data_IF_475284136910
#
_entry.id   IF_475284136910
#
_cell.length_a   1.000
_cell.length_b   1.000
_cell.length_c   1.000
_cell.angle_alpha   90.00
_cell.angle_beta   90.00
_cell.angle_gamma   90.00
#
_symmetry.space_group_name_H-M   'P 1'
#
loop_
_entity.id
_entity.type
_entity.pdbx_description
1 polymer ?
#
# COMPACT_ATOMS: atom_id res chain seq x y z
N UNK A 1 20.22 -15.97 -5.08
CA UNK A 1 19.59 -15.79 -5.66
C UNK A 1 18.82 -14.77 -6.14
N UNK A 2 18.65 -13.98 -7.28
CA UNK A 2 18.24 -12.38 -7.62
C UNK A 2 16.71 -12.84 -8.11
N UNK A 3 16.11 -12.14 -7.23
CA UNK A 3 14.87 -12.36 -7.07
C UNK A 3 13.60 -11.19 -7.10
N UNK A 4 13.17 -10.84 -8.72
CA UNK A 4 12.50 -9.70 -8.85
C UNK A 4 11.29 -9.60 -8.72
N UNK A 5 10.38 -10.52 -7.90
CA UNK A 5 9.28 -10.40 -7.90
C UNK A 5 9.00 -9.74 -6.08
N UNK A 6 9.47 -9.52 -5.75
CA UNK A 6 9.28 -8.32 -4.42
C UNK A 6 8.18 -7.56 -4.57
N UNK A 7 7.00 -6.93 -3.58
CA UNK A 7 6.42 -5.75 -3.73
C UNK A 7 7.10 -4.58 -4.17
N UNK A 8 8.39 -4.29 -3.32
CA UNK A 8 8.86 -3.25 -4.06
C UNK A 8 8.99 -3.19 -5.60
N UNK A 9 9.49 -4.18 -5.84
CA UNK A 9 9.67 -4.12 -8.00
C UNK A 9 8.54 -4.26 -8.06
N UNK A 10 7.72 -5.00 -7.85
CA UNK A 10 6.11 -4.85 -8.44
C UNK A 10 5.61 -3.33 -8.02
N UNK A 11 6.02 -2.99 -7.26
CA UNK A 11 5.11 -1.17 -7.46
C UNK A 11 6.31 -0.63 -8.55
N UNK A 12 6.97 -0.63 -8.54
CA UNK A 12 8.27 0.26 -9.92
C UNK A 12 7.72 -0.18 -11.06
N UNK A 13 7.57 -1.42 -11.11
CA UNK A 13 6.87 -2.05 -12.40
C UNK A 13 5.39 -1.42 -12.84
N UNK A 14 4.69 -1.34 -11.95
CA UNK A 14 3.29 -0.10 -11.68
C UNK A 14 3.51 0.63 -12.21
N UNK A 15 4.29 2.00 -11.36
CA UNK A 15 4.60 2.97 -11.76
C UNK A 15 5.10 3.45 -13.26
N UNK A 16 6.04 2.60 -13.74
CA UNK A 16 6.99 2.66 -14.77
C UNK A 16 5.62 2.81 -15.93
N UNK A 17 4.88 1.48 -15.78
CA UNK A 17 3.82 1.16 -16.44
C UNK A 17 2.55 2.53 -16.71
N UNK A 18 2.53 3.26 -15.90
CA UNK A 18 2.28 4.93 -15.48
C UNK A 18 2.78 5.85 -16.16
N UNK A 19 4.03 5.48 -16.74
CA UNK A 19 5.26 6.12 -17.88
C UNK A 19 6.00 6.87 -17.06
N UNK A 20 6.02 6.67 -15.56
CA UNK A 20 7.68 6.95 -14.72
C UNK A 20 8.64 6.50 -15.58
N UNK A 21 10.11 7.42 -15.59
CA UNK A 21 11.05 6.21 -15.75
C UNK A 21 11.68 5.54 -14.78
N UNK A 22 12.54 4.44 -15.18
CA UNK A 22 12.79 3.13 -13.58
C UNK A 22 13.72 4.18 -12.51
N UNK A 23 14.43 5.28 -12.83
CA UNK A 23 14.80 5.61 -11.58
C UNK A 23 13.85 6.56 -10.61
N UNK A 24 13.18 7.94 -11.04
CA UNK A 24 12.30 8.30 -10.67
C UNK A 24 11.00 7.49 -10.39
N UNK A 25 10.82 6.14 -10.48
CA UNK A 25 9.46 5.21 -9.88
C UNK A 25 9.88 4.78 -9.10
N UNK A 26 11.63 4.52 -8.41
CA UNK A 26 11.66 3.55 -7.54
C UNK A 26 11.83 5.00 -6.12
N UNK A 27 12.41 6.18 -6.62
CA UNK A 27 12.27 7.04 -5.67
C UNK A 27 10.77 7.37 -5.28
N UNK A 28 10.17 7.00 -6.01
CA UNK A 28 8.58 6.96 -5.39
C UNK A 28 7.59 5.90 -4.07
N UNK A 29 8.35 5.17 -4.21
CA UNK A 29 8.34 3.92 -4.00
C UNK A 29 8.57 4.30 -2.58
N UNK A 30 7.46 3.90 -1.94
CA UNK A 30 7.62 4.41 -0.25
C UNK A 30 7.44 2.95 1.04
N UNK A 31 7.30 3.45 1.85
CA UNK A 31 6.98 2.12 2.41
C UNK A 31 5.36 2.11 2.57
N UNK A 32 5.27 0.64 2.97
CA UNK A 32 3.87 0.58 2.53
C UNK A 32 2.50 0.31 3.28
N UNK A 33 1.30 0.06 3.49
CA UNK A 33 0.32 0.18 3.77
C UNK A 33 -0.02 -1.09 3.95
N UNK A 34 0.57 -2.24 4.48
CA UNK A 34 0.28 -4.00 4.62
C UNK A 34 -1.12 -4.08 5.03
N UNK A 35 -2.19 -4.23 3.57
CA UNK A 35 -3.23 -4.25 3.63
C UNK A 35 -3.45 -6.21 3.99
N UNK A 36 -4.36 -6.47 4.84
CA UNK A 36 -4.45 -8.07 5.14
C UNK A 36 -3.30 -8.53 6.12
N UNK A 37 -2.81 -7.85 5.66
CA UNK A 37 -1.18 -8.90 6.70
C UNK A 37 -1.39 -8.72 8.15
N UNK A 38 -1.10 -9.93 8.49
CA UNK A 38 -1.40 -10.08 9.97
C UNK A 38 -0.13 -9.86 11.14
N UNK A 39 0.32 -9.04 11.69
CA UNK A 39 1.38 -8.63 11.78
C UNK A 39 1.63 -7.86 13.58
N UNK A 40 2.91 -7.77 14.27
CA UNK A 40 3.04 -7.30 15.35
C UNK A 40 4.62 -7.29 15.74
N UNK A 41 4.80 -6.93 17.13
CA UNK A 41 5.55 -7.36 17.65
C UNK A 41 5.64 -8.82 18.40
N UNK A 42 6.95 -9.43 18.62
CA UNK A 42 6.66 -10.33 19.87
C UNK A 42 6.80 -9.86 21.26
N UNK A 43 6.29 -10.36 22.33
CA UNK A 43 6.43 -9.72 23.86
C UNK A 43 7.69 -9.57 24.54
N UNK A 44 8.36 -10.85 24.19
CA UNK A 44 9.69 -10.86 24.72
C UNK A 44 10.92 -10.33 23.84
N UNK A 45 10.80 -10.38 22.93
CA UNK A 45 12.19 -10.15 21.80
C UNK A 45 12.01 -8.14 21.32
N UNK A 46 10.61 -7.98 21.30
CA UNK A 46 10.04 -7.26 20.40
C UNK A 46 10.35 -7.07 18.85
N UNK A 47 10.51 -8.42 18.48
CA UNK A 47 10.85 -8.32 16.68
C UNK A 47 9.86 -8.16 16.34
N UNK A 48 9.98 -7.42 15.18
CA UNK A 48 8.56 -7.48 13.87
C UNK A 48 8.29 -9.37 14.10
N UNK A 49 7.15 -9.60 13.52
CA UNK A 49 6.56 -10.71 13.25
C UNK A 49 4.97 -10.83 12.50
N UNK A 50 4.91 -11.99 11.67
CA UNK A 50 4.11 -12.18 10.68
C UNK A 50 3.76 -13.31 10.84
N UNK A 51 1.80 -14.04 10.60
CA UNK A 51 1.25 -14.42 11.01
C UNK A 51 0.07 -15.01 9.89
N UNK A 52 -0.33 -15.67 9.65
CA UNK A 52 -1.68 -16.17 8.79
C UNK A 52 -2.04 -15.13 8.68
N UNK A 53 -2.74 -15.00 7.67
CA UNK A 53 -3.92 -13.59 7.76
C UNK A 53 -5.51 -14.81 8.10
N UNK A 54 -5.93 -13.04 8.75
CA UNK A 54 -7.44 -13.87 8.86
C UNK A 54 -8.59 -13.84 7.80
N UNK A 55 -7.43 -12.76 6.62
CA UNK A 55 -8.54 -12.61 5.39
C UNK A 55 -8.94 -13.72 4.97
N UNK A 56 -10.81 -13.61 4.19
CA UNK A 56 -11.06 -14.90 3.66
C UNK A 56 -12.03 -13.64 2.44
N UNK A 57 -11.93 -14.78 1.03
CA UNK A 57 -13.02 -13.80 -0.22
C UNK A 57 -13.96 -13.22 0.44
N UNK A 58 -14.41 -12.18 0.09
CA UNK A 58 -15.62 -11.28 0.39
C UNK A 58 -15.22 -10.03 1.22
N UNK A 59 -14.14 -10.45 2.30
CA UNK A 59 -13.83 -9.25 3.22
C UNK A 59 -12.68 -8.08 2.69
N UNK A 60 -13.44 -7.10 2.68
CA UNK A 60 -12.78 -5.74 2.23
C UNK A 60 -12.33 -4.74 2.97
N UNK A 61 -11.31 -3.81 2.52
CA UNK A 61 -11.05 -2.42 3.58
C UNK A 61 -11.43 -1.53 2.09
N UNK A 62 -12.31 -0.49 2.72
CA UNK A 62 -12.81 0.61 1.79
C UNK A 62 -12.20 1.84 2.08
N UNK A 63 -11.99 3.17 1.40
CA UNK A 63 -11.26 4.20 1.32
C UNK A 63 -11.96 5.65 0.85
N UNK A 64 -12.19 6.24 1.38
CA UNK A 64 -12.57 7.75 0.86
C UNK A 64 -11.12 8.25 0.38
N UNK A 65 -11.49 8.61 -0.51
CA UNK A 65 -10.34 9.84 -1.37
C UNK A 65 -10.08 11.43 -0.93
N UNK A 66 -9.75 11.56 -0.05
CA UNK A 66 -9.85 13.06 0.01
C UNK A 66 -8.87 13.71 -0.63
N UNK A 67 -8.35 13.16 -1.78
CA UNK A 67 -7.79 14.07 -2.68
C UNK A 67 -7.56 13.20 -3.92
N UNK A 68 -7.42 13.88 -5.10
CA UNK A 68 -6.94 12.74 -6.04
C UNK A 68 -5.39 12.42 -5.66
N UNK A 69 -5.87 10.55 -6.18
CA UNK A 69 -4.67 9.86 -5.81
C UNK A 69 -4.18 8.83 -6.97
N UNK A 70 -3.20 8.43 -7.09
CA UNK A 70 -2.70 7.67 -7.73
C UNK A 70 -2.62 6.75 -6.89
N UNK A 71 -3.29 5.52 -6.75
CA UNK A 71 -3.27 4.17 -6.14
C UNK A 71 -2.36 3.02 -6.72
N UNK A 72 -1.18 2.28 -6.09
CA UNK A 72 -0.90 1.48 -6.35
C UNK A 72 -0.68 0.20 -5.69
N UNK A 73 -0.87 -1.21 -5.97
CA UNK A 73 -0.93 -2.43 -5.19
C UNK A 73 -0.78 -3.36 -5.67
N UNK A 74 0.31 -3.99 -4.54
CA UNK A 74 0.82 -4.89 -4.95
C UNK A 74 0.44 -6.58 -4.16
N UNK A 75 -0.35 -7.62 -4.96
CA UNK A 75 -0.48 -9.20 -5.07
C UNK A 75 0.85 -9.47 -4.46
N UNK A 76 1.09 -9.81 -2.82
CA UNK A 76 2.64 -10.08 -2.21
C UNK A 76 2.71 -11.80 -2.35
N UNK A 77 4.07 -11.98 -3.18
CA UNK A 77 4.44 -12.87 -3.19
C UNK A 77 4.37 -13.99 -1.80
N UNK A 78 4.69 -13.36 -0.78
CA UNK A 78 4.17 -14.00 0.10
C UNK A 78 2.30 -14.86 0.25
N UNK A 79 1.66 -14.67 -0.09
CA UNK A 79 0.28 -14.75 -0.27
C UNK A 79 -0.22 -14.28 1.25
N UNK A 80 -1.05 -15.24 2.17
CA UNK A 80 -1.29 -14.32 3.28
C UNK A 80 -0.25 -14.77 5.01
N UNK A 81 0.86 -14.76 4.08
CA UNK A 81 2.16 -14.43 5.15
C UNK A 81 1.88 -16.32 5.81
N UNK A 82 1.71 -16.86 5.66
CA UNK A 82 1.16 -18.39 6.46
C UNK A 82 2.82 -19.04 6.55
N UNK A 83 3.34 -18.86 5.81
CA UNK A 83 5.08 -19.59 5.33
C UNK A 83 5.78 -18.37 5.75
N UNK A 84 6.91 -18.91 5.50
CA UNK A 84 8.29 -17.86 5.84
C UNK A 84 8.04 -16.54 4.50
N UNK A 85 9.05 -15.69 4.96
CA UNK A 85 9.05 -14.54 3.54
C UNK A 85 9.56 -15.01 2.49
N UNK A 86 8.72 -14.26 1.31
CA UNK A 86 9.09 -14.56 0.34
C UNK A 86 9.73 -15.96 -0.71
N UNK A 87 8.70 -16.59 -0.59
CA UNK A 87 8.66 -18.32 -1.59
C UNK A 87 8.17 -18.42 -2.76
N UNK A 88 8.74 -18.22 -3.55
CA UNK A 88 8.45 -18.96 -4.92
C UNK A 88 7.19 -20.26 -4.31
N UNK A 89 6.87 -20.95 -3.19
CA UNK A 89 6.31 -21.79 -3.22
C UNK A 89 4.78 -21.32 -2.74
N UNK A 90 4.58 -20.51 -2.29
CA UNK A 90 3.27 -19.34 -1.55
C UNK A 90 2.59 -19.50 -2.60
N UNK A 91 1.49 -19.98 -2.50
CA UNK A 91 -0.28 -19.83 -2.90
C UNK A 91 -0.70 -18.33 -2.93
N UNK A 92 -0.79 -17.94 -4.23
CA UNK A 92 -0.84 -16.48 -4.01
C UNK A 92 -2.20 -16.34 -4.95
N UNK A 93 -3.13 -15.31 -4.11
CA UNK A 93 -4.28 -15.05 -4.88
C UNK A 93 -4.50 -13.41 -5.68
N UNK A 94 -5.38 -13.38 -6.51
CA UNK A 94 -5.24 -11.26 -6.94
C UNK A 94 -5.55 -10.62 -5.73
N UNK A 95 -5.89 -9.49 -5.78
CA UNK A 95 -6.59 -8.64 -5.27
C UNK A 95 -7.53 -7.81 -6.26
N UNK A 96 -9.04 -7.59 -5.97
CA UNK A 96 -9.51 -6.57 -6.52
C UNK A 96 -9.29 -5.26 -5.85
N UNK A 97 -9.27 -4.19 -7.16
CA UNK A 97 -9.63 -2.81 -6.61
C UNK A 97 -10.55 -2.26 -7.56
N UNK A 98 -11.61 -1.65 -6.61
CA UNK A 98 -12.90 -1.33 -7.11
C UNK A 98 -13.13 0.31 -7.19
N UNK A 99 -13.57 1.42 -7.95
CA UNK A 99 -13.62 2.56 -7.46
C UNK A 99 -14.84 2.92 -7.99
N UNK A 100 -15.43 3.69 -6.74
CA UNK A 100 -16.72 4.57 -7.06
C UNK A 100 -17.16 5.43 -6.84
N UNK A 101 -17.90 6.10 -7.59
CA UNK A 101 -18.00 7.96 -7.28
C UNK A 101 -19.19 7.72 -5.73
N UNK A 102 -19.09 9.15 -5.03
CA UNK A 102 -19.40 9.31 -4.47
C UNK A 102 -21.22 9.84 -4.36
N UNK A 103 -22.20 9.76 -3.95
CA UNK A 103 -23.54 10.28 -3.96
C UNK A 103 -23.11 11.72 -3.72
N UNK A 104 -23.19 13.01 -4.86
CA UNK A 104 -22.91 13.97 -4.63
C UNK A 104 -23.84 14.87 -3.16
N UNK A 105 -25.25 14.20 -3.15
CA UNK A 105 -26.19 14.45 -1.56
C UNK A 105 -25.35 13.85 -0.09
N UNK A 106 -24.34 12.67 -0.61
CA UNK A 106 -23.41 12.66 0.88
C UNK A 106 -22.28 13.57 1.19
N UNK A 107 -21.51 14.03 0.28
CA UNK A 107 -20.58 15.17 0.24
C UNK A 107 -21.33 16.79 0.90
N UNK A 108 -22.55 16.83 1.00
CA UNK A 108 -23.12 17.97 1.16
C UNK A 108 -22.62 18.46 2.58
N UNK A 109 -21.75 19.59 2.81
CA UNK A 109 -21.20 20.14 3.88
C UNK A 109 -19.48 19.03 4.08
N UNK A 110 -19.32 18.27 3.12
CA UNK A 110 -17.80 18.18 3.06
C UNK A 110 -16.83 19.28 2.20
N UNK A 111 -15.84 19.62 2.91
CA UNK A 111 -15.61 21.22 2.07
C UNK A 111 -14.15 21.03 1.33
N UNK A 112 -14.22 19.70 0.72
CA UNK A 112 -13.56 19.25 -0.25
C UNK A 112 -11.92 18.91 0.14
N UNK A 113 -11.38 18.82 -0.59
CA UNK A 113 -9.62 18.62 -0.41
C UNK A 113 -9.22 19.14 1.05
N UNK A 114 -8.30 18.69 2.01
CA UNK A 114 -7.83 19.08 3.15
C UNK A 114 -6.41 19.64 2.35
N UNK A 115 -6.38 21.18 2.80
CA UNK A 115 -5.15 21.68 2.65
C UNK A 115 -3.67 21.36 2.93
N UNK A 116 -2.69 21.00 2.43
CA UNK A 116 -1.59 20.99 2.71
C UNK A 116 -1.16 21.75 3.85
N UNK A 117 0.08 21.08 4.79
CA UNK A 117 0.60 21.69 6.32
C UNK A 117 0.83 23.35 5.63
N UNK A 118 0.32 24.04 6.78
CA UNK A 118 0.54 25.36 6.78
C UNK A 118 2.36 25.52 7.31
N UNK A 119 3.25 25.12 7.18
CA UNK A 119 4.13 25.11 7.99
C UNK A 119 5.15 26.01 5.99
N UNK A 120 5.97 27.20 6.92
CA UNK A 120 6.10 27.72 5.63
C UNK A 120 7.61 26.91 4.92
N UNK A 121 8.19 26.26 5.60
CA UNK A 121 9.52 25.37 5.75
C UNK A 121 10.78 26.52 5.94
N UNK A 122 10.33 27.17 6.26
CA UNK A 122 11.58 27.92 5.89
C UNK A 122 12.56 28.03 7.38
N UNK A 123 12.38 26.59 8.15
CA UNK A 123 13.49 26.07 9.28
C UNK A 123 13.85 27.57 9.93
N UNK A 124 13.59 28.72 10.37
CA UNK A 124 14.10 29.44 11.14
C UNK A 124 15.06 30.28 10.01
N UNK A 125 15.69 29.64 8.89
CA UNK A 125 16.50 30.50 8.40
C UNK A 125 15.92 31.52 7.24
N UNK A 126 15.90 32.66 7.61
CA UNK A 126 15.52 34.22 6.73
C UNK A 126 16.71 34.73 6.05
#
# INVERSE_FOLDING_TARGET
>A
VQYDQCCHSNLIRALVGKGLGIEEAEEHVHDVLNVFMCTGFTHATKQYFMKASPVRPGDFIEFFAEIPLLGALSACPGGDCSASHSDDLTTCYPLLVEIFDSDPNVLRGWQGSPAVSGYKGCHGVH
#
